data_IF_438242927733
#
_entry.id   IF_438242927733
#
_cell.length_a   1.000
_cell.length_b   1.000
_cell.length_c   1.000
_cell.angle_alpha   90.00
_cell.angle_beta   90.00
_cell.angle_gamma   90.00
#
_symmetry.space_group_name_H-M   'P 1'
#
loop_
_entity.id
_entity.type
_entity.pdbx_description
1 polymer ?
#
# COMPACT_ATOMS: atom_id res chain seq x y z
N UNK A 1 -42.25 -16.61 6.46
CA UNK A 1 -41.50 -15.86 4.99
C UNK A 1 -41.20 -14.44 5.36
N UNK A 2 -40.33 -14.72 5.83
CA UNK A 2 -39.99 -13.28 6.03
C UNK A 2 -39.13 -12.60 4.62
N UNK A 3 -39.76 -11.29 4.52
CA UNK A 3 -39.13 -10.97 3.37
C UNK A 3 -37.42 -10.10 3.47
N UNK A 4 -36.68 -11.05 1.97
CA UNK A 4 -35.42 -10.87 1.82
C UNK A 4 -35.08 -8.98 1.51
N UNK A 5 -35.41 -7.86 2.22
CA UNK A 5 -35.31 -6.52 2.47
C UNK A 5 -34.79 -6.84 3.70
N UNK A 6 -34.27 -7.29 4.54
CA UNK A 6 -33.88 -7.44 6.25
C UNK A 6 -32.38 -7.88 6.13
N UNK A 7 -31.88 -7.78 5.17
CA UNK A 7 -30.41 -8.99 4.35
C UNK A 7 -29.83 -7.46 4.17
N UNK A 8 -29.73 -6.64 3.82
CA UNK A 8 -28.62 -5.82 3.03
C UNK A 8 -28.89 -4.59 4.14
N UNK A 9 -27.66 -4.30 4.38
CA UNK A 9 -27.08 -3.13 5.81
C UNK A 9 -27.77 -1.92 4.79
N UNK A 10 -28.83 -1.10 5.92
CA UNK A 10 -28.52 0.49 5.53
C UNK A 10 -27.29 1.23 5.20
N UNK A 11 -27.28 2.40 4.50
CA UNK A 11 -26.58 2.97 4.20
C UNK A 11 -25.99 3.66 5.78
N UNK A 12 -26.34 3.78 6.54
CA UNK A 12 -26.37 4.50 7.77
C UNK A 12 -25.94 2.86 8.86
N UNK A 13 -26.48 2.18 8.99
CA UNK A 13 -25.75 0.65 9.19
C UNK A 13 -24.59 0.06 8.40
N UNK A 14 -24.05 0.51 7.52
CA UNK A 14 -22.62 0.25 6.57
C UNK A 14 -21.68 0.89 7.00
N UNK A 15 -21.78 2.14 7.15
CA UNK A 15 -21.63 3.84 7.67
C UNK A 15 -20.93 2.82 9.28
N UNK A 16 -21.52 3.10 10.14
CA UNK A 16 -22.12 2.99 11.44
C UNK A 16 -20.48 1.78 11.40
N UNK A 17 -21.02 0.35 10.71
CA UNK A 17 -20.16 -0.67 10.32
C UNK A 17 -19.00 -0.69 10.19
N UNK A 18 -18.57 0.35 9.00
CA UNK A 18 -17.09 0.50 8.73
C UNK A 18 -16.39 1.80 9.82
N UNK A 19 -17.08 2.32 10.35
CA UNK A 19 -16.71 3.59 11.70
C UNK A 19 -16.10 2.62 12.43
N UNK A 20 -17.18 1.20 13.27
CA UNK A 20 -16.68 0.43 13.98
C UNK A 20 -15.27 -0.30 13.88
N UNK A 21 -15.56 -1.30 12.71
CA UNK A 21 -14.14 -1.72 11.93
C UNK A 21 -12.69 -0.64 12.15
N UNK A 22 -12.85 0.44 11.22
CA UNK A 22 -12.03 1.54 11.51
C UNK A 22 -11.44 1.39 13.10
N UNK A 23 -12.32 1.90 13.95
CA UNK A 23 -11.95 1.97 15.07
C UNK A 23 -11.20 1.21 15.80
N UNK A 24 -11.76 -0.52 15.55
CA UNK A 24 -10.76 -1.72 16.44
C UNK A 24 -9.70 -1.52 15.55
N UNK A 25 -9.50 -1.76 14.38
CA UNK A 25 -8.23 -1.47 13.69
C UNK A 25 -7.11 -0.52 14.23
N UNK A 26 -8.08 0.57 14.78
CA UNK A 26 -7.35 2.06 15.51
C UNK A 26 -6.58 1.63 16.68
N UNK A 27 -7.18 0.63 17.25
CA UNK A 27 -6.91 0.32 18.59
C UNK A 27 -5.96 -0.78 18.62
N UNK A 28 -6.13 -1.32 17.82
CA UNK A 28 -5.10 -3.28 17.54
C UNK A 28 -4.00 -2.42 16.83
N UNK A 29 -3.90 -1.11 16.08
CA UNK A 29 -2.79 -0.60 15.62
C UNK A 29 -1.72 0.35 17.13
N UNK A 30 -2.70 0.96 17.62
CA UNK A 30 -1.84 1.33 18.59
C UNK A 30 -1.30 0.37 19.79
N UNK A 31 -2.04 -0.45 19.91
CA UNK A 31 -1.35 -1.77 21.25
C UNK A 31 -0.38 -2.59 20.56
N UNK A 32 -0.36 -2.61 19.23
CA UNK A 32 0.74 -3.07 18.43
C UNK A 32 2.44 -2.06 18.63
N UNK A 33 1.90 -0.83 18.32
CA UNK A 33 2.60 0.35 18.78
C UNK A 33 3.30 0.14 19.61
N UNK A 34 2.37 0.43 20.86
CA UNK A 34 3.37 0.36 22.25
C UNK A 34 3.96 -1.21 22.45
N UNK A 35 3.37 -2.55 21.83
CA UNK A 35 4.04 -3.08 22.32
C UNK A 35 5.27 -3.67 21.83
N UNK A 36 5.80 -2.74 20.34
CA UNK A 36 6.73 -3.04 20.12
C UNK A 36 7.68 -1.63 20.74
N UNK A 37 7.28 -0.52 21.50
CA UNK A 37 8.02 0.79 21.60
C UNK A 37 9.09 0.63 22.49
N UNK A 38 8.81 -0.64 23.14
CA UNK A 38 10.56 -1.20 23.82
C UNK A 38 11.34 -2.31 23.63
N UNK A 39 11.08 -2.49 22.19
CA UNK A 39 12.05 -3.19 20.99
C UNK A 39 13.25 -2.11 20.66
N UNK A 40 14.74 -2.38 20.58
CA UNK A 40 15.36 -1.68 20.10
C UNK A 40 15.54 -1.61 18.49
N UNK A 41 15.93 -0.24 18.00
CA UNK A 41 15.55 -0.31 16.33
C UNK A 41 16.74 -1.07 15.94
N UNK A 42 16.43 -1.49 14.61
CA UNK A 42 17.70 -2.44 13.94
C UNK A 42 18.68 -1.18 13.08
N UNK A 43 19.91 -0.90 13.69
CA UNK A 43 20.51 -0.12 13.47
C UNK A 43 20.87 -0.70 11.35
N UNK A 44 20.61 -1.82 11.24
CA UNK A 44 20.92 -2.02 10.08
C UNK A 44 19.94 -1.43 8.86
N UNK A 45 19.02 -1.71 9.47
CA UNK A 45 18.15 -1.47 8.76
C UNK A 45 17.94 0.39 8.65
N UNK A 46 18.28 1.09 9.84
CA UNK A 46 18.43 2.42 9.71
C UNK A 46 19.43 3.16 8.73
N UNK A 47 20.43 2.23 8.94
CA UNK A 47 21.84 2.92 8.11
C UNK A 47 21.44 3.12 6.86
N UNK A 48 20.74 1.92 5.99
CA UNK A 48 20.32 2.11 4.89
C UNK A 48 18.62 2.96 4.28
N UNK A 49 18.30 3.22 5.35
CA UNK A 49 17.02 4.34 5.29
C UNK A 49 17.14 5.78 5.70
N UNK A 50 17.91 5.90 6.96
CA UNK A 50 18.32 7.03 7.62
C UNK A 50 18.12 8.58 6.62
N UNK A 51 18.95 8.34 5.37
CA UNK A 51 19.16 9.78 4.50
C UNK A 51 18.33 9.79 3.63
N UNK A 52 17.69 10.85 3.16
CA UNK A 52 17.03 11.11 2.33
C UNK A 52 17.43 10.51 0.58
N UNK A 53 16.90 10.05 -0.34
CA UNK A 53 17.38 10.10 -1.70
C UNK A 53 17.76 11.20 -2.20
N UNK A 54 19.40 10.67 -3.31
CA UNK A 54 19.70 11.48 -3.75
C UNK A 54 19.89 12.07 -5.85
N UNK A 55 19.18 10.52 -5.88
CA UNK A 55 18.66 10.99 -7.16
C UNK A 55 17.82 9.60 -7.69
N UNK A 56 16.87 9.23 -8.59
CA UNK A 56 16.17 7.72 -9.17
C UNK A 56 17.51 6.69 -9.13
N UNK A 57 18.58 6.72 -9.17
CA UNK A 57 19.48 5.48 -8.99
C UNK A 57 19.27 5.44 -7.70
N UNK A 58 19.88 6.25 -6.74
CA UNK A 58 19.54 6.45 -5.29
C UNK A 58 18.94 5.72 -4.78
N UNK A 59 17.72 5.92 -5.05
CA UNK A 59 16.39 5.05 -4.91
C UNK A 59 16.35 3.58 -5.40
N UNK A 60 16.72 3.15 -6.30
CA UNK A 60 16.21 2.31 -6.94
C UNK A 60 17.40 1.00 -6.20
N UNK A 61 18.88 1.27 -5.97
CA UNK A 61 19.85 0.79 -5.20
C UNK A 61 19.25 0.33 -4.01
N UNK A 62 19.33 1.42 -3.35
CA UNK A 62 19.18 1.68 -1.89
C UNK A 62 17.34 0.98 -1.39
N UNK A 63 16.45 1.04 -2.48
CA UNK A 63 15.38 -0.29 -2.12
C UNK A 63 15.56 -1.55 -2.28
N UNK A 64 16.39 -1.65 -3.54
CA UNK A 64 16.88 -3.17 -3.38
C UNK A 64 17.70 -3.99 -2.39
N UNK A 65 18.64 -2.97 -1.92
CA UNK A 65 19.39 -3.28 -0.75
C UNK A 65 18.21 -2.99 0.47
N UNK A 66 17.35 -2.46 0.53
CA UNK A 66 16.46 -2.82 2.10
C UNK A 66 15.43 -3.54 1.81
N UNK A 67 15.21 -4.09 0.50
CA UNK A 67 14.41 -5.48 -0.22
C UNK A 67 15.23 -6.30 0.46
N UNK A 68 16.17 -6.78 0.10
CA UNK A 68 17.00 -7.75 0.61
C UNK A 68 17.61 -7.99 2.09
N UNK A 69 17.25 -7.08 2.47
CA UNK A 69 17.95 -6.77 4.20
C UNK A 69 16.83 -7.04 4.63
N UNK A 70 15.26 -6.90 4.42
CA UNK A 70 14.37 -7.66 4.96
C UNK A 70 13.88 -8.45 4.64
N UNK A 71 13.95 -9.14 3.52
CA UNK A 71 14.02 -10.88 2.80
C UNK A 71 14.65 -11.59 3.68
N UNK A 72 16.19 -11.70 4.00
CA UNK A 72 17.14 -12.38 4.33
C UNK A 72 16.35 -12.52 5.97
N UNK A 73 16.09 -11.51 6.60
CA UNK A 73 15.19 -11.52 7.80
C UNK A 73 13.84 -12.10 8.04
N UNK A 74 13.40 -12.86 7.15
CA UNK A 74 11.93 -13.14 6.73
C UNK A 74 10.67 -12.13 6.90
N UNK A 75 11.25 -10.63 7.14
CA UNK A 75 10.39 -9.94 7.68
C UNK A 75 8.95 -9.47 6.72
N UNK A 76 8.00 -9.52 7.08
CA UNK A 76 6.80 -9.63 5.94
C UNK A 76 6.45 -8.07 5.47
N UNK A 77 7.33 -6.41 6.52
CA UNK A 77 7.32 -5.35 5.16
C UNK A 77 8.12 -6.10 4.15
N UNK A 78 8.97 -6.62 3.87
CA UNK A 78 9.82 -6.79 2.06
C UNK A 78 8.98 -7.03 1.16
N UNK A 79 7.40 -7.91 1.75
CA UNK A 79 6.58 -8.17 0.68
C UNK A 79 5.77 -6.81 -0.38
N UNK A 80 5.64 -6.11 0.38
CA UNK A 80 5.74 -4.76 -0.46
C UNK A 80 6.37 -3.87 -1.32
N UNK A 81 7.51 -4.69 -0.31
CA UNK A 81 8.98 -3.61 -1.04
C UNK A 81 9.42 -3.88 -2.23
N UNK A 82 9.08 -5.80 -2.10
CA UNK A 82 9.66 -6.53 -3.47
C UNK A 82 8.88 -5.90 -4.84
N UNK A 83 7.84 -5.79 -4.90
CA UNK A 83 6.78 -4.97 -5.71
C UNK A 83 7.33 -3.56 -5.81
N UNK A 84 7.76 -2.70 -5.67
CA UNK A 84 7.89 -1.37 -5.12
C UNK A 84 9.16 -1.18 -6.10
N UNK A 85 9.81 -2.28 -5.40
CA UNK A 85 11.57 -1.77 -5.87
C UNK A 85 11.87 -2.18 -7.12
N UNK A 86 10.61 -3.47 -8.00
CA UNK A 86 10.23 -3.66 -9.22
C UNK A 86 10.01 -2.49 -10.08
N UNK A 87 8.85 -2.03 -9.59
CA UNK A 87 7.63 -1.15 -10.10
C UNK A 87 8.92 0.27 -10.46
N UNK A 88 9.77 0.30 -9.54
CA UNK A 88 10.58 1.93 -9.15
C UNK A 88 11.43 1.52 -10.58
N UNK A 89 12.41 0.63 -10.16
CA UNK A 89 13.70 0.27 -11.15
C UNK A 89 12.71 0.06 -13.11
N UNK A 90 11.59 0.02 -13.22
CA UNK A 90 10.93 -0.27 -14.54
C UNK A 90 10.73 1.20 -14.84
N UNK A 91 10.29 1.75 -13.99
CA UNK A 91 9.93 3.54 -13.95
C UNK A 91 11.22 4.26 -14.19
N UNK A 92 12.75 3.69 -13.40
CA UNK A 92 13.64 4.47 -13.79
C UNK A 92 14.03 3.63 -15.32
N UNK A 93 13.94 3.25 -15.74
CA UNK A 93 14.24 2.40 -17.14
C UNK A 93 13.49 3.23 -18.40
N UNK A 94 12.26 3.46 -17.80
CA UNK A 94 11.56 4.15 -18.99
C UNK A 94 11.29 5.67 -18.92
N UNK A 95 12.02 6.10 -17.94
CA UNK A 95 12.68 7.56 -17.96
C UNK A 95 13.99 7.65 -18.65
N UNK A 96 14.99 6.77 -18.43
CA UNK A 96 15.81 6.85 -19.11
C UNK A 96 15.89 6.31 -20.66
N UNK A 97 14.92 5.71 -21.38
CA UNK A 97 14.32 5.43 -22.61
C UNK A 97 13.76 6.92 -23.27
N UNK A 98 13.60 7.76 -22.35
CA UNK A 98 12.96 8.92 -22.94
C UNK A 98 11.34 8.41 -22.60
N UNK A 99 10.89 7.78 -22.23
CA UNK A 99 9.24 8.01 -22.75
C UNK A 99 8.47 8.94 -22.03
N UNK A 100 8.81 9.91 -21.63
CA UNK A 100 8.09 10.79 -20.75
C UNK A 100 8.43 11.94 -21.79
N UNK A 101 7.20 13.19 -21.58
CA UNK A 101 7.38 14.37 -21.57
C UNK A 101 8.38 14.86 -20.90
N UNK A 102 7.93 15.25 -19.79
CA UNK A 102 9.24 15.87 -18.73
C UNK A 102 9.60 14.98 -17.51
N UNK A 103 10.58 14.35 -18.51
CA UNK A 103 11.49 13.54 -17.69
C UNK A 103 12.19 13.73 -16.06
N UNK A 104 12.36 14.91 -16.14
CA UNK A 104 12.98 16.17 -15.35
C UNK A 104 11.59 16.13 -13.91
N UNK A 105 10.26 16.24 -14.16
CA UNK A 105 9.19 16.56 -13.68
C UNK A 105 9.04 14.58 -13.04
N UNK A 106 9.25 13.85 -13.87
CA UNK A 106 8.55 12.41 -13.99
C UNK A 106 10.26 11.76 -12.75
N UNK A 107 11.18 11.91 -13.24
CA UNK A 107 12.43 11.79 -11.89
C UNK A 107 11.99 11.79 -10.95
N UNK A 108 11.69 13.66 -10.30
CA UNK A 108 11.31 14.63 -9.23
C UNK A 108 10.74 13.62 -8.41
N UNK A 109 9.41 13.14 -9.26
CA UNK A 109 8.11 12.47 -9.20
C UNK A 109 8.21 10.96 -8.37
N UNK A 110 9.13 10.53 -9.13
CA UNK A 110 9.32 9.32 -8.62
C UNK A 110 10.61 9.10 -6.95
N UNK A 111 11.50 9.96 -7.27
CA UNK A 111 12.38 10.48 -5.89
C UNK A 111 11.21 10.61 -4.56
N UNK A 112 10.44 12.00 -4.99
CA UNK A 112 9.76 12.40 -3.74
C UNK A 112 8.82 11.47 -2.90
N UNK A 113 8.02 10.79 -4.18
CA UNK A 113 7.31 9.16 -4.14
C UNK A 113 8.02 8.04 -2.98
N UNK A 114 9.30 7.59 -3.67
CA UNK A 114 10.33 6.63 -2.50
C UNK A 114 10.43 7.66 -0.82
N UNK A 115 10.78 8.79 -1.64
CA UNK A 115 11.24 9.65 -0.09
C UNK A 115 9.86 9.21 0.96
N UNK A 116 8.69 9.30 0.78
CA UNK A 116 7.51 9.09 1.92
C UNK A 116 7.87 7.83 2.22
N UNK A 117 7.68 6.66 1.20
CA UNK A 117 7.86 5.27 2.08
C UNK A 117 9.25 5.54 2.76
N UNK A 118 10.68 5.70 2.33
CA UNK A 118 11.41 5.83 3.23
C UNK A 118 11.29 6.40 4.88
N UNK A 119 10.80 7.65 4.42
CA UNK A 119 10.34 8.26 5.90
C UNK A 119 9.59 7.76 6.97
N UNK A 120 8.70 6.92 6.10
CA UNK A 120 7.59 6.35 7.13
C UNK A 120 8.41 5.04 7.49
N UNK A 121 9.22 4.24 7.04
CA UNK A 121 9.85 2.81 7.33
C UNK A 121 10.78 3.68 8.38
N UNK A 122 11.32 4.15 8.06
CA UNK A 122 12.80 5.44 9.22
C UNK A 122 11.60 5.18 10.26
N UNK A 123 10.47 5.94 10.42
CA UNK A 123 9.87 6.38 11.61
C UNK A 123 9.45 5.63 12.48
N UNK A 124 9.01 4.37 11.84
CA UNK A 124 8.51 3.20 12.34
C UNK A 124 9.53 2.57 13.10
N UNK A 125 10.77 2.04 12.51
CA UNK A 125 11.78 1.41 12.37
C UNK A 125 12.53 2.09 13.80
N UNK A 126 12.37 3.30 13.92
CA UNK A 126 12.41 4.54 15.05
C UNK A 126 11.47 4.69 16.15
N UNK A 127 11.02 3.51 16.13
CA UNK A 127 9.18 4.03 17.28
C UNK A 127 8.82 4.95 17.65
N UNK A 128 9.12 6.59 16.49
CA UNK A 128 8.51 7.40 16.44
C UNK A 128 6.79 7.32 15.87
N UNK A 129 6.02 6.60 16.06
CA UNK A 129 4.88 6.29 15.84
C UNK A 129 3.62 7.56 15.60
N UNK A 130 4.38 8.22 16.58
CA UNK A 130 2.93 9.62 16.28
C UNK A 130 3.30 10.36 15.15
N UNK A 131 4.29 10.30 14.50
CA UNK A 131 4.90 10.84 13.36
C UNK A 131 4.42 10.21 11.79
N UNK A 132 3.98 9.08 12.48
CA UNK A 132 3.66 7.80 11.12
C UNK A 132 2.25 8.52 10.41
N UNK A 133 2.00 8.31 9.00
CA UNK A 133 0.79 8.47 8.64
C UNK A 133 -0.06 7.24 9.41
N UNK A 134 -1.29 7.16 9.56
CA UNK A 134 -2.08 6.00 10.09
C UNK A 134 -2.15 5.22 8.99
N UNK A 135 -2.26 4.99 7.76
CA UNK A 135 -2.45 4.00 7.15
C UNK A 135 -1.07 3.22 7.01
N UNK A 136 -0.03 3.93 7.32
CA UNK A 136 1.24 2.84 7.48
C UNK A 136 1.65 2.60 8.93
N UNK A 137 0.89 2.95 9.72
CA UNK A 137 0.96 2.14 11.36
C UNK A 137 0.92 1.19 11.33
N UNK A 138 -0.77 0.95 10.53
CA UNK A 138 -1.81 0.18 10.63
C UNK A 138 -0.73 -0.99 9.15
N UNK A 139 -0.17 -0.33 8.59
CA UNK A 139 0.20 -1.86 7.22
C UNK A 139 1.44 -2.08 8.23
N UNK A 140 2.37 -1.76 8.71
CA UNK A 140 3.40 -1.94 9.36
C UNK A 140 3.47 -2.76 10.58
N UNK A 141 2.16 -2.53 11.57
CA UNK A 141 1.98 -3.25 12.58
C UNK A 141 1.56 -4.66 12.00
N UNK A 142 0.57 -4.61 11.12
CA UNK A 142 0.07 -5.62 10.48
C UNK A 142 1.13 -7.20 10.15
N UNK A 143 1.87 -6.34 9.67
CA UNK A 143 3.26 -6.34 8.48
C UNK A 143 4.16 -7.56 9.86
N UNK A 144 4.77 -6.83 10.83
CA UNK A 144 5.17 -7.20 12.05
C UNK A 144 4.33 -7.98 13.29
N UNK A 145 3.41 -7.88 13.46
CA UNK A 145 2.71 -9.07 13.72
C UNK A 145 2.57 -10.23 13.23
N UNK A 146 2.28 -10.15 11.61
CA UNK A 146 2.54 -12.07 10.77
C UNK A 146 0.84 -12.76 11.37
N UNK A 147 0.06 -11.65 11.50
CA UNK A 147 -1.04 -11.81 11.94
C UNK A 147 -2.02 -11.90 10.63
N UNK A 148 -1.96 -11.31 9.91
CA UNK A 148 -2.26 -11.05 8.65
C UNK A 148 -2.10 -12.16 7.74
N UNK A 149 -2.76 -12.09 6.47
CA UNK A 149 -2.01 -12.92 4.93
C UNK A 149 -1.16 -12.30 4.67
N UNK A 150 -0.53 -12.75 3.81
CA UNK A 150 0.46 -11.93 3.00
C UNK A 150 -0.38 -10.99 1.78
N UNK A 151 -1.58 -11.71 1.75
CA UNK A 151 -1.89 -10.52 0.48
C UNK A 151 -2.04 -9.14 0.93
N UNK A 152 -2.97 -9.30 2.33
CA UNK A 152 -3.30 -7.96 3.33
C UNK A 152 -2.24 -7.40 3.48
N UNK A 153 -0.47 -7.85 4.09
CA UNK A 153 0.24 -6.62 3.97
C UNK A 153 0.59 -5.94 2.66
N UNK A 154 0.72 -6.92 1.70
CA UNK A 154 0.82 -6.09 0.42
C UNK A 154 -0.01 -5.03 0.06
N UNK A 155 -1.48 -5.30 0.34
CA UNK A 155 -2.66 -4.53 0.54
C UNK A 155 -2.61 -3.25 0.95
N UNK A 156 -2.31 -3.60 2.20
CA UNK A 156 -2.34 -2.51 3.31
C UNK A 156 -1.27 -1.38 2.83
N UNK A 157 -0.22 -1.87 2.41
CA UNK A 157 1.13 -0.82 2.21
C UNK A 157 0.70 -0.75 0.91
N UNK A 158 0.45 -1.23 -0.05
CA UNK A 158 -0.46 -0.78 -1.55
C UNK A 158 -1.15 0.63 -1.27
N UNK A 159 -2.05 0.35 0.00
CA UNK A 159 -3.19 1.31 0.41
C UNK A 159 -2.55 2.78 0.61
N UNK A 160 -1.85 2.30 1.71
CA UNK A 160 -0.86 3.23 2.24
C UNK A 160 -0.13 4.40 1.69
N UNK A 161 1.10 3.41 0.22
CA UNK A 161 1.55 3.90 -0.80
C UNK A 161 0.68 5.11 -1.56
N UNK A 162 -0.20 4.55 -2.55
CA UNK A 162 -0.91 4.95 -3.80
C UNK A 162 -2.17 6.08 -2.88
N UNK A 163 -2.67 5.78 -2.21
CA UNK A 163 -3.87 6.53 -1.80
C UNK A 163 -3.22 7.39 -0.78
N UNK A 164 -2.40 7.33 -0.36
CA UNK A 164 -1.63 8.34 0.76
C UNK A 164 -0.95 8.99 0.27
N UNK A 165 0.50 8.56 0.41
CA UNK A 165 1.52 9.04 -0.01
C UNK A 165 1.51 9.79 -0.92
N UNK A 166 0.88 9.38 -2.54
CA UNK A 166 0.81 9.70 -3.53
C UNK A 166 0.11 11.13 -3.47
N UNK A 167 -1.03 11.66 -2.77
CA UNK A 167 -1.69 12.35 -2.36
C UNK A 167 -0.91 13.81 -2.43
N UNK A 168 0.33 13.10 -1.37
CA UNK A 168 0.77 14.57 -0.91
C UNK A 168 2.53 14.79 -2.02
N UNK A 169 3.08 13.45 -2.51
CA UNK A 169 4.10 13.55 -3.18
C UNK A 169 3.28 14.50 -4.30
N UNK A 170 2.62 14.30 -5.42
CA UNK A 170 2.50 15.19 -6.09
C UNK A 170 2.13 16.36 -5.96
N UNK A 171 2.01 17.12 -4.77
CA UNK A 171 1.64 18.05 -4.35
C UNK A 171 3.19 18.75 -3.87
N UNK A 172 4.02 17.89 -3.64
CA UNK A 172 5.33 18.53 -3.46
C UNK A 172 6.35 18.81 -4.84
N UNK A 173 5.92 17.86 -5.66
CA UNK A 173 6.75 18.11 -7.30
C UNK A 173 5.99 18.91 -8.13
N UNK A 174 5.16 19.70 -7.53
CA UNK A 174 4.47 20.65 -8.34
C UNK A 174 3.29 20.21 -9.79
N UNK A 175 2.17 20.07 -9.46
CA UNK A 175 1.51 19.71 -10.73
C UNK A 175 1.21 21.17 -11.75
N UNK A 176 1.52 22.05 -11.35
CA UNK A 176 1.54 23.12 -12.63
C UNK A 176 2.92 24.24 -12.38
N UNK A 177 3.14 24.91 -13.29
CA UNK A 177 2.04 24.79 -14.68
C UNK A 177 2.33 23.47 -15.53
N UNK A 178 1.82 23.45 -16.23
CA UNK A 178 1.75 22.21 -17.26
C UNK A 178 0.78 21.22 -17.34
N UNK A 179 0.12 21.30 -16.52
CA UNK A 179 -0.58 19.84 -15.75
C UNK A 179 -0.91 19.14 -16.68
N UNK A 180 -1.16 19.48 -17.88
CA UNK A 180 -2.16 18.50 -18.75
C UNK A 180 -1.07 17.65 -18.92
N UNK A 181 0.41 18.33 -19.42
CA UNK A 181 1.92 17.28 -19.38
C UNK A 181 2.23 16.53 -18.62
N UNK A 182 2.26 17.19 -17.13
CA UNK A 182 2.17 16.43 -15.83
C UNK A 182 1.46 15.38 -15.67
N UNK A 183 -0.11 15.31 -16.11
CA UNK A 183 -0.84 14.62 -16.33
C UNK A 183 -1.17 13.67 -17.14
N UNK A 184 -0.52 13.70 -18.11
CA UNK A 184 -0.16 12.55 -19.27
C UNK A 184 1.19 11.47 -18.63
N UNK A 185 1.86 12.32 -18.12
CA UNK A 185 3.63 11.40 -17.37
C UNK A 185 2.83 10.64 -16.26
N UNK A 186 2.03 11.21 -15.59
CA UNK A 186 1.43 10.44 -14.51
C UNK A 186 0.76 9.11 -14.90
N UNK A 187 -0.34 9.40 -16.10
CA UNK A 187 -1.13 8.18 -16.99
C UNK A 187 -0.05 7.86 -17.48
N UNK A 188 1.38 7.78 -17.94
CA UNK A 188 2.17 6.87 -18.57
C UNK A 188 3.05 5.76 -17.64
N UNK A 189 3.17 6.28 -16.49
CA UNK A 189 3.45 5.91 -14.88
C UNK A 189 2.21 4.25 -14.64
N UNK A 190 1.15 4.99 -15.09
CA UNK A 190 -0.30 4.13 -15.00
C UNK A 190 -0.09 3.10 -16.50
N UNK A 191 0.39 3.40 -17.08
CA UNK A 191 0.45 2.51 -18.41
C UNK A 191 1.65 1.24 -17.97
N UNK A 192 2.58 2.05 -17.72
CA UNK A 192 3.80 1.11 -16.65
C UNK A 192 3.34 -0.17 -16.02
N UNK A 193 2.95 0.63 -15.10
CA UNK A 193 2.04 -0.17 -13.52
C UNK A 193 1.27 -1.45 -14.01
N UNK A 194 0.38 -0.97 -14.78
CA UNK A 194 -0.57 -1.58 -15.82
C UNK A 194 -0.12 -3.26 -16.31
N UNK A 195 1.05 -2.60 -16.84
CA UNK A 195 1.91 -3.89 -17.86
C UNK A 195 2.94 -4.81 -16.76
N UNK A 196 3.18 -4.30 -15.37
CA UNK A 196 4.13 -5.01 -14.73
C UNK A 196 2.89 -6.11 -13.73
N UNK A 197 1.80 -5.37 -13.75
CA UNK A 197 1.05 -6.17 -12.64
C UNK A 197 1.03 -7.88 -12.50
N UNK A 198 1.16 -8.56 -14.13
CA UNK A 198 1.47 -10.02 -14.13
C UNK A 198 2.66 -10.22 -13.86
N UNK A 199 3.68 -9.32 -14.37
CA UNK A 199 5.33 -9.51 -13.98
C UNK A 199 5.52 -9.86 -11.87
N UNK A 200 5.08 -8.57 -11.73
CA UNK A 200 5.37 -8.36 -10.17
C UNK A 200 4.56 -9.63 -9.94
N UNK A 201 3.22 -10.35 -9.97
CA UNK A 201 2.93 -11.33 -9.31
C UNK A 201 3.74 -12.83 -9.35
N UNK A 202 4.08 -12.96 -10.21
CA UNK A 202 5.07 -14.23 -10.64
C UNK A 202 6.36 -14.42 -9.88
N UNK A 203 6.51 -13.20 -9.99
CA UNK A 203 7.85 -12.52 -9.16
C UNK A 203 7.84 -12.96 -7.34
N UNK A 204 6.68 -12.33 -6.48
CA UNK A 204 6.55 -12.64 -5.56
C UNK A 204 6.12 -13.89 -5.30
N UNK A 205 5.17 -14.66 -5.94
CA UNK A 205 5.42 -16.13 -5.86
C UNK A 205 6.56 -16.83 -5.83
N UNK A 206 7.48 -16.96 -6.47
CA UNK A 206 8.82 -17.34 -6.91
C UNK A 206 9.91 -16.84 -5.57
N UNK A 207 10.19 -15.47 -5.37
CA UNK A 207 10.38 -15.07 -3.94
C UNK A 207 10.76 -15.24 -2.61
N UNK A 208 8.99 -15.31 -2.51
CA UNK A 208 8.83 -15.50 -0.87
C UNK A 208 8.55 -17.28 -0.68
N UNK A 209 8.04 -18.31 -1.84
CA UNK A 209 8.31 -19.74 -2.05
C UNK A 209 9.46 -20.09 -1.92
N UNK A 210 10.45 -19.23 -2.29
CA UNK A 210 11.74 -19.67 -1.82
C UNK A 210 12.08 -19.36 -0.54
N UNK A 211 11.70 -18.33 0.26
CA UNK A 211 11.97 -18.19 1.76
C UNK A 211 11.00 -18.65 2.61
N UNK A 212 10.58 -20.11 2.44
CA UNK A 212 9.27 -20.57 3.24
C UNK A 212 8.17 -20.28 3.74
N UNK A 213 7.86 -18.73 2.79
CA UNK A 213 6.51 -18.03 3.09
C UNK A 213 5.47 -18.58 2.68
N UNK A 214 4.94 -19.43 3.27
CA UNK A 214 3.38 -19.92 2.94
C UNK A 214 2.50 -19.12 2.35
N UNK A 215 1.63 -19.48 0.90
CA UNK A 215 0.11 -19.21 0.57
C UNK A 215 0.69 -17.84 -0.49
N UNK A 216 2.02 -18.13 -0.95
CA UNK A 216 2.61 -16.79 -1.61
C UNK A 216 1.59 -17.22 -3.30
N UNK A 217 2.22 -18.71 -3.75
CA UNK A 217 1.54 -18.88 -4.92
C UNK A 217 0.19 -19.10 -5.26
N UNK A 218 -0.94 -18.25 -4.25
CA UNK A 218 -2.09 -17.82 -5.02
C UNK A 218 -2.53 -16.59 -4.20
N UNK A 219 -1.61 -15.45 -4.24
CA UNK A 219 -1.78 -14.09 -4.45
C UNK A 219 -2.31 -13.42 -5.37
N UNK A 220 -2.67 -13.99 -6.59
CA UNK A 220 -2.76 -13.47 -7.60
C UNK A 220 -3.82 -14.52 -8.65
N UNK A 221 -5.37 -15.07 -8.56
CA UNK A 221 -5.53 -15.49 -9.50
C UNK A 221 -6.08 -15.10 -10.80
N UNK A 222 -6.51 -14.94 -11.70
CA UNK A 222 -6.44 -14.03 -13.21
C UNK A 222 -7.51 -13.43 -13.18
N UNK A 223 -8.93 -13.46 -12.25
CA UNK A 223 -9.95 -12.82 -12.18
C UNK A 223 -9.87 -11.44 -11.45
N UNK A 224 -8.66 -11.50 -10.50
CA UNK A 224 -8.31 -10.23 -10.22
C UNK A 224 -7.32 -8.84 -10.45
N UNK A 225 -7.28 -9.44 -11.62
CA UNK A 225 -5.98 -8.83 -12.35
C UNK A 225 -6.61 -7.46 -12.73
N UNK A 226 -8.06 -7.42 -13.17
CA UNK A 226 -8.68 -6.27 -13.38
C UNK A 226 -9.06 -5.71 -12.17
N UNK A 227 -9.58 -6.14 -11.47
CA UNK A 227 -9.86 -5.32 -10.02
C UNK A 227 -9.02 -4.48 -9.50
N UNK A 228 -7.46 -5.53 -9.11
CA UNK A 228 -6.17 -5.07 -8.91
C UNK A 228 -5.83 -3.85 -9.74
N UNK A 229 -5.99 -3.55 -10.68
CA UNK A 229 -5.39 -2.68 -11.80
C UNK A 229 -6.71 -1.47 -11.84
N UNK A 230 -7.94 -2.13 -12.01
CA UNK A 230 -8.87 -0.69 -11.64
C UNK A 230 -8.80 -0.05 -10.05
N UNK A 231 -8.69 -1.08 -9.10
CA UNK A 231 -8.08 -0.42 -7.63
C UNK A 231 -6.64 1.02 -8.12
N UNK A 232 -5.84 0.09 -8.48
CA UNK A 232 -4.68 1.15 -8.81
C UNK A 232 -4.83 1.81 -9.53
N UNK A 233 -5.72 2.36 -10.53
CA UNK A 233 -6.11 3.30 -11.51
C UNK A 233 -7.15 4.10 -10.49
N UNK A 234 -7.47 3.72 -9.90
CA UNK A 234 -8.85 4.24 -8.96
C UNK A 234 -8.08 5.33 -8.09
N UNK A 235 -7.02 4.87 -7.44
CA UNK A 235 -6.07 5.24 -6.20
C UNK A 235 -5.07 6.17 -6.92
N UNK A 236 -4.96 5.74 -7.81
CA UNK A 236 -3.81 7.13 -8.51
C UNK A 236 -5.04 8.13 -9.09
N UNK A 237 -5.91 8.10 -9.53
CA UNK A 237 -6.62 9.01 -9.67
C UNK A 237 -7.30 9.77 -8.50
N UNK A 238 -7.60 8.95 -7.87
CA UNK A 238 -8.05 10.18 -6.16
C UNK A 238 -6.79 10.89 -5.72
N UNK A 239 -5.63 10.60 -6.13
CA UNK A 239 -4.32 10.68 -5.53
C UNK A 239 -4.00 12.19 -6.51
N UNK A 240 -4.12 11.97 -7.65
CA UNK A 240 -4.34 13.16 -8.51
C UNK A 240 -5.15 14.53 -8.47
N UNK A 241 -6.74 14.09 -8.57
CA UNK A 241 -7.85 14.50 -7.90
C UNK A 241 -7.42 15.78 -6.31
N UNK A 242 -6.68 14.79 -5.74
CA UNK A 242 -6.33 15.60 -4.45
C UNK A 242 -5.15 17.22 -4.68
N UNK A 243 -4.17 16.36 -5.15
CA UNK A 243 -3.30 17.14 -5.43
C UNK A 243 -3.79 18.42 -6.21
N UNK A 244 -4.74 17.99 -7.54
CA UNK A 244 -5.55 19.38 -8.08
C UNK A 244 -5.95 20.06 -6.97
N UNK A 245 -6.75 19.21 -5.99
CA UNK A 245 -7.61 20.20 -5.23
C UNK A 245 -6.51 21.15 -4.26
N UNK A 246 -5.58 20.75 -3.64
CA UNK A 246 -4.48 21.66 -3.25
C UNK A 246 -3.90 22.46 -4.28
N UNK A 247 -3.58 22.35 -5.31
CA UNK A 247 -3.42 23.29 -5.88
C UNK A 247 -4.73 24.53 -5.95
N UNK A 248 -5.98 24.49 -6.61
CA UNK A 248 -6.64 24.83 -6.89
C UNK A 248 -7.85 25.58 -5.66
N UNK A 249 -7.83 25.12 -4.31
CA UNK A 249 -8.08 25.93 -2.97
C UNK A 249 -7.36 26.63 -2.34
N UNK A 250 -7.68 27.63 -1.70
CA UNK A 250 -7.08 28.21 -1.02
C UNK A 250 -6.31 27.62 0.24
N UNK A 251 -4.99 27.76 0.68
CA UNK A 251 -4.37 26.59 1.49
C UNK A 251 -5.08 26.00 2.54
N UNK A 252 -5.95 26.67 3.00
CA UNK A 252 -6.15 26.09 4.48
C UNK A 252 -7.57 25.60 4.60
N UNK A 253 -8.28 25.79 3.30
CA UNK A 253 -9.16 25.21 2.77
C UNK A 253 -8.62 23.56 2.11
N UNK A 254 -8.09 23.19 1.18
CA UNK A 254 -6.97 22.77 0.46
C UNK A 254 -6.52 21.59 1.52
N UNK A 255 -5.76 21.66 2.35
CA UNK A 255 -5.25 21.21 2.88
C UNK A 255 -5.75 20.47 3.81
N UNK A 256 -6.51 21.33 4.74
CA UNK A 256 -7.35 20.61 5.86
C UNK A 256 -8.83 19.40 5.66
N UNK A 257 -8.84 20.25 4.27
CA UNK A 257 -9.82 19.13 3.38
C UNK A 257 -9.20 17.79 2.69
N UNK A 258 -8.10 17.68 2.30
CA UNK A 258 -7.12 16.92 1.72
C UNK A 258 -6.90 15.97 2.67
N UNK A 259 -6.05 16.82 3.72
CA UNK A 259 -5.82 16.03 4.71
C UNK A 259 -6.85 14.74 5.32
N UNK A 260 -7.60 15.40 5.93
CA UNK A 260 -8.78 14.71 6.40
C UNK A 260 -9.37 13.84 5.47
N UNK A 261 -9.88 13.93 4.00
CA UNK A 261 -9.64 12.52 3.06
C UNK A 261 -9.00 11.56 2.80
N UNK A 262 -7.92 11.77 2.35
CA UNK A 262 -6.71 11.16 2.15
C UNK A 262 -6.30 10.30 3.49
N UNK A 263 -6.84 10.68 4.76
CA UNK A 263 -6.47 9.75 5.76
C UNK A 263 -7.61 9.01 6.17
N UNK A 264 -8.70 9.50 5.80
CA UNK A 264 -9.73 8.55 6.17
C UNK A 264 -10.14 7.69 4.90
N UNK A 265 -9.88 8.36 3.72
CA UNK A 265 -9.79 7.14 2.85
C UNK A 265 -8.68 5.98 2.62
N UNK A 266 -7.46 6.10 3.01
CA UNK A 266 -6.90 5.07 3.22
C UNK A 266 -6.68 4.35 4.75
N UNK A 267 -7.37 4.84 5.98
CA UNK A 267 -7.20 4.07 7.09
C UNK A 267 -8.43 3.54 6.91
N UNK A 268 -9.54 3.83 6.03
CA UNK A 268 -10.82 3.30 6.05
C UNK A 268 -10.57 1.98 5.01
N UNK A 269 -10.10 1.80 4.34
CA UNK A 269 -9.32 0.83 2.94
C UNK A 269 -8.86 0.38 3.83
N UNK A 270 -7.85 0.57 4.66
CA UNK A 270 -6.85 -0.40 5.81
C UNK A 270 -7.98 -1.63 6.39
N UNK A 271 -8.36 -0.46 7.13
CA UNK A 271 -9.40 -1.02 7.98
C UNK A 271 -10.80 -1.98 7.12
N UNK A 272 -10.84 -2.17 6.18
CA UNK A 272 -11.57 -3.21 5.67
C UNK A 272 -11.20 -4.53 4.62
N UNK A 273 -9.63 -3.86 4.63
CA UNK A 273 -8.40 -5.31 4.52
C UNK A 273 -8.35 -6.07 5.05
N UNK A 274 -8.30 -5.36 6.84
CA UNK A 274 -7.99 -6.32 7.93
C UNK A 274 -9.45 -6.69 8.28
N UNK A 275 -10.97 -6.31 7.90
CA UNK A 275 -12.09 -6.51 8.82
C UNK A 275 -12.30 -8.26 8.50
N UNK A 276 -12.37 -8.92 10.04
CA UNK A 276 -12.31 -10.09 10.27
C UNK A 276 -13.86 -10.23 9.15
N UNK A 277 -13.27 -11.47 8.16
CA UNK A 277 -14.05 -12.58 7.84
C UNK A 277 -14.79 -13.08 9.33
N UNK A 278 -15.90 -12.83 9.12
CA UNK A 278 -16.46 -13.31 10.64
C UNK A 278 -16.89 -14.29 11.22
N UNK A 279 -15.35 -15.20 10.73
CA UNK A 279 -15.60 -16.64 11.34
C UNK A 279 -13.83 -16.92 11.31
N UNK A 280 -13.63 -16.74 12.83
CA UNK A 280 -12.23 -17.43 13.01
C UNK A 280 -11.66 -18.76 12.45
N UNK A 281 -12.59 -19.24 11.88
CA UNK A 281 -12.78 -20.38 11.27
C UNK A 281 -12.59 -20.40 9.83
N UNK A 282 -12.83 -19.45 9.29
CA UNK A 282 -12.31 -19.29 7.60
C UNK A 282 -10.84 -18.39 8.10
N UNK A 283 -10.43 -18.05 8.91
CA UNK A 283 -9.15 -17.22 8.69
C UNK A 283 -8.23 -18.32 9.18
N UNK A 284 -8.68 -19.69 10.14
CA UNK A 284 -7.77 -20.78 10.28
C UNK A 284 -7.66 -21.71 9.10
N UNK A 285 -9.11 -21.73 8.56
CA UNK A 285 -9.08 -22.51 7.28
C UNK A 285 -8.43 -22.00 6.28
N UNK A 286 -7.91 -20.26 6.24
CA UNK A 286 -7.30 -19.08 5.36
C UNK A 286 -5.68 -19.85 5.31
N UNK A 287 -5.79 -19.66 7.02
CA UNK A 287 -4.05 -19.86 7.15
C UNK A 287 -3.02 -21.63 6.82
N UNK A 288 -4.22 -22.41 7.15
CA UNK A 288 -4.01 -23.88 6.91
C UNK A 288 -4.28 -23.86 5.36
N UNK A 289 -4.54 -23.43 4.70
CA UNK A 289 -4.82 -23.18 3.10
C UNK A 289 -3.65 -22.30 2.32
N UNK A 290 -3.20 -21.28 3.23
CA UNK A 290 -1.67 -20.55 3.20
C UNK A 290 -0.88 -21.78 3.19
N UNK A 291 -1.05 -22.81 4.50
CA UNK A 291 0.18 -23.70 5.19
C UNK A 291 0.04 -24.80 3.58
N UNK A 292 -1.03 -24.99 3.59
CA UNK A 292 -1.42 -26.33 2.68
C UNK A 292 -1.98 -26.12 1.30
N UNK A 293 -1.64 -24.73 0.55
CA UNK A 293 -1.99 -24.34 -0.69
C UNK A 293 -3.18 -24.68 -0.89
N UNK A 294 -4.51 -24.05 -0.66
CA UNK A 294 -5.80 -23.48 -1.39
C UNK A 294 -6.25 -22.41 -0.88
N UNK A 295 -5.54 -21.05 -0.04
CA UNK A 295 -6.10 -19.89 0.63
C UNK A 295 -7.39 -19.00 -0.65
N UNK A 296 -6.86 -18.92 -1.60
CA UNK A 296 -7.28 -17.71 -2.34
C UNK A 296 -8.53 -18.77 -3.28
N UNK A 297 -9.11 -20.04 -2.93
CA UNK A 297 -10.51 -20.37 -3.44
C UNK A 297 -11.36 -20.49 -1.68
N UNK A 298 -10.75 -20.19 -0.95
CA UNK A 298 -11.27 -20.00 0.24
C UNK A 298 -11.97 -18.60 0.56
N UNK A 299 -11.01 -17.86 0.26
CA UNK A 299 -10.90 -16.53 0.09
C UNK A 299 -12.04 -15.97 -0.82
N UNK A 300 -12.37 -16.43 -1.58
CA UNK A 300 -13.33 -16.60 -3.03
C UNK A 300 -14.41 -16.47 -2.61
N UNK A 301 -14.17 -17.62 -2.06
CA UNK A 301 -15.87 -18.36 -1.96
C UNK A 301 -16.54 -17.61 -0.69
N UNK A 302 -15.59 -17.16 0.13
CA UNK A 302 -16.33 -16.45 1.28
C UNK A 302 -16.49 -14.88 0.53
N UNK A 303 -16.18 -14.31 0.09
CA UNK A 303 -16.43 -13.11 -1.12
C UNK A 303 -17.60 -13.72 -1.80
N UNK A 304 -17.75 -14.49 -2.58
CA UNK A 304 -19.01 -14.88 -3.28
C UNK A 304 -20.18 -15.24 -2.36
N UNK A 305 -20.12 -15.64 -1.19
CA UNK A 305 -21.16 -16.69 -0.79
C UNK A 305 -21.84 -15.07 -0.08
N UNK A 306 -21.23 -14.05 0.40
CA UNK A 306 -21.92 -12.95 0.76
C UNK A 306 -22.47 -11.66 -0.30
N UNK A 307 -22.17 -11.69 -1.66
CA UNK A 307 -23.11 -11.23 -2.52
C UNK A 307 -24.15 -11.70 -2.97
#
# INVERSE_FOLDING_TARGET
MIPIRTSVPTVDEAEALLAGIRRTVDIEADGAAAALADEEPDPGLLEIVSGPFASVADVDERLARTESYLRERGDRRAVFLTVYSRMTATVRTAIDDGAFVDPEWAASYLVAFAERYRRALAAFERRAFESLPRPWLIAFTAAVRGESLVAQDALLAINAHITYDLTYTLGEVEIDPDRDVKREDHDRINAILARLVQTVQDVLVEAYAAVGIAGVDRLLDPLDDRLALLGLKGAREFAWRNAVLRADLPAWLGERYVDWRAETVATGAAAAVLAPDVDADATGRLREAEDGGDAASAFREAVRRRM
#
